data_IF_029810833744
#
_entry.id   IF_029810833744
#
_cell.length_a   1.000
_cell.length_b   1.000
_cell.length_c   1.000
_cell.angle_alpha   90.00
_cell.angle_beta   90.00
_cell.angle_gamma   90.00
#
_symmetry.space_group_name_H-M   'P 1'
#
loop_
_entity.id
_entity.type
_entity.pdbx_description
1 polymer ?
#
# COMPACT_ATOMS: atom_id res chain seq x y z
N UNK A 1 9.83 -5.36 -20.45
CA UNK A 1 10.42 -5.24 -19.55
C UNK A 1 11.22 -3.57 -20.62
N UNK A 2 12.29 -3.39 -19.77
CA UNK A 2 12.64 -2.24 -20.29
C UNK A 2 14.01 -2.87 -21.33
N UNK A 3 13.91 -2.40 -22.88
CA UNK A 3 14.73 -3.15 -23.52
C UNK A 3 16.47 -2.73 -23.05
N UNK A 4 16.65 -1.64 -22.60
CA UNK A 4 18.49 -1.76 -22.53
C UNK A 4 18.44 -2.39 -20.97
N UNK A 5 19.75 -3.05 -20.46
CA UNK A 5 20.06 -3.55 -19.06
C UNK A 5 18.86 -4.61 -18.48
N UNK A 6 18.55 -5.70 -19.36
CA UNK A 6 17.52 -6.33 -18.85
C UNK A 6 17.27 -6.97 -17.48
N UNK A 7 18.78 -7.65 -17.23
CA UNK A 7 19.14 -8.58 -16.26
C UNK A 7 19.30 -7.63 -14.82
N UNK A 8 19.50 -6.45 -14.82
CA UNK A 8 19.99 -4.97 -14.26
C UNK A 8 17.95 -4.78 -13.83
N UNK A 9 17.26 -4.79 -14.97
CA UNK A 9 16.36 -3.99 -14.47
C UNK A 9 15.15 -5.45 -14.05
N UNK A 10 15.33 -6.85 -14.19
CA UNK A 10 14.77 -7.97 -13.53
C UNK A 10 15.15 -8.20 -12.07
N UNK A 11 16.16 -8.18 -11.73
CA UNK A 11 17.06 -7.46 -10.60
C UNK A 11 16.20 -6.86 -9.81
N UNK A 12 16.24 -5.70 -10.31
CA UNK A 12 15.81 -4.24 -9.54
C UNK A 12 14.39 -4.62 -8.87
N UNK A 13 13.39 -5.03 -10.20
CA UNK A 13 12.09 -5.37 -10.00
C UNK A 13 11.70 -6.53 -8.70
N UNK A 14 12.23 -7.52 -9.02
CA UNK A 14 12.16 -8.80 -8.47
C UNK A 14 12.61 -8.37 -6.71
N UNK A 15 13.67 -7.37 -6.75
CA UNK A 15 13.77 -6.71 -5.38
C UNK A 15 12.91 -6.13 -4.80
N UNK A 16 12.09 -5.25 -5.72
CA UNK A 16 11.33 -3.87 -5.25
C UNK A 16 9.81 -5.18 -4.56
N UNK A 17 9.59 -5.78 -5.53
CA UNK A 17 8.60 -6.82 -5.00
C UNK A 17 8.69 -7.31 -3.82
N UNK A 18 9.82 -7.98 -3.46
CA UNK A 18 10.44 -9.00 -2.35
C UNK A 18 10.35 -7.73 -1.39
N UNK A 19 11.01 -6.49 -1.38
CA UNK A 19 10.87 -5.25 -0.25
C UNK A 19 9.43 -5.17 -0.13
N UNK A 20 9.00 -5.01 -0.69
CA UNK A 20 7.70 -4.14 -0.81
C UNK A 20 6.57 -5.27 0.41
N UNK A 21 6.87 -6.31 -0.35
CA UNK A 21 6.28 -7.69 0.76
C UNK A 21 6.34 -7.93 1.92
N UNK A 22 7.62 -7.80 2.27
CA UNK A 22 8.46 -7.65 3.55
C UNK A 22 7.59 -6.04 4.33
N UNK A 23 7.85 -4.89 3.79
CA UNK A 23 7.03 -4.22 4.70
C UNK A 23 5.58 -3.97 4.58
N UNK A 24 4.65 -4.65 3.54
CA UNK A 24 3.10 -4.73 3.81
C UNK A 24 3.19 -5.94 5.21
N UNK A 25 4.28 -7.40 5.37
CA UNK A 25 3.49 -8.05 5.89
C UNK A 25 4.55 -7.52 7.49
N UNK A 26 5.38 -6.48 7.89
CA UNK A 26 5.58 -5.83 8.85
C UNK A 26 4.43 -4.81 9.47
N UNK A 27 3.98 -3.77 8.59
CA UNK A 27 2.83 -3.12 8.83
C UNK A 27 1.68 -3.78 9.51
N UNK A 28 1.12 -4.71 8.81
CA UNK A 28 0.37 -5.92 8.96
C UNK A 28 0.16 -6.44 10.28
N UNK A 29 1.71 -6.95 10.67
CA UNK A 29 1.56 -7.79 12.02
C UNK A 29 1.68 -6.12 12.99
N UNK A 30 2.19 -5.26 12.51
CA UNK A 30 2.07 -4.29 13.81
C UNK A 30 0.93 -3.32 13.64
N UNK A 31 -0.54 -4.19 13.09
CA UNK A 31 -2.01 -3.85 13.61
C UNK A 31 -2.26 -3.10 12.27
N UNK A 32 -1.13 -2.92 11.33
CA UNK A 32 -1.83 -1.70 10.53
C UNK A 32 -2.72 -2.56 9.59
N UNK A 33 -3.75 -1.60 9.14
CA UNK A 33 -4.39 -2.16 7.68
C UNK A 33 -3.42 -1.38 6.30
N UNK A 34 -3.22 -2.36 5.56
CA UNK A 34 -2.57 -1.76 4.50
C UNK A 34 -3.26 -1.82 2.71
N UNK A 35 -3.77 -0.52 2.27
CA UNK A 35 -4.14 -0.52 0.79
C UNK A 35 -2.76 -0.07 -0.27
N UNK A 36 -2.43 -0.99 -1.39
CA UNK A 36 -2.11 -0.05 -2.37
C UNK A 36 -2.65 0.31 -3.53
N UNK A 37 -2.03 1.39 -3.58
CA UNK A 37 -2.82 2.09 -4.77
C UNK A 37 -1.82 2.49 -5.88
N UNK A 38 -2.14 1.87 -7.01
CA UNK A 38 -1.25 1.92 -8.65
C UNK A 38 -1.75 3.24 -9.01
N UNK A 39 -0.66 3.73 -9.67
CA UNK A 39 -0.99 4.91 -10.80
C UNK A 39 -1.91 4.42 -11.79
N UNK A 40 -1.84 3.30 -12.69
CA UNK A 40 -2.50 3.25 -13.28
C UNK A 40 -4.37 2.94 -12.40
N UNK A 41 -4.52 2.82 -11.71
CA UNK A 41 -5.93 3.35 -11.05
C UNK A 41 -6.29 4.51 -11.01
N UNK A 42 -5.27 5.62 -10.94
CA UNK A 42 -5.75 7.10 -10.98
C UNK A 42 -6.27 7.42 -12.38
N UNK A 43 -6.33 6.39 -13.33
CA UNK A 43 -6.93 6.79 -14.64
C UNK A 43 -8.84 6.29 -14.02
N UNK A 44 -9.12 5.96 -13.40
CA UNK A 44 -10.61 5.69 -12.89
C UNK A 44 -11.06 6.01 -11.61
N UNK A 45 -10.62 7.28 -11.33
CA UNK A 45 -11.04 7.98 -9.91
C UNK A 45 -12.24 7.16 -9.32
N UNK A 46 -13.34 6.92 -9.97
CA UNK A 46 -14.53 6.12 -9.31
C UNK A 46 -14.01 4.96 -8.49
N UNK A 47 -13.42 4.31 -9.28
CA UNK A 47 -13.42 2.92 -9.10
C UNK A 47 -12.37 3.04 -7.99
N UNK A 48 -11.33 3.69 -8.02
CA UNK A 48 -10.23 4.18 -6.79
C UNK A 48 -11.18 4.33 -5.48
N UNK A 49 -11.91 5.23 -5.77
CA UNK A 49 -12.32 6.17 -4.80
C UNK A 49 -13.22 4.68 -4.08
N UNK A 50 -14.27 3.84 -4.73
CA UNK A 50 -15.20 2.75 -4.53
C UNK A 50 -13.81 2.02 -3.22
N UNK A 51 -13.15 1.12 -3.90
CA UNK A 51 -11.56 0.67 -3.41
C UNK A 51 -11.49 1.35 -1.90
N UNK A 52 -10.47 2.36 -1.97
CA UNK A 52 -10.12 3.23 -0.89
C UNK A 52 -11.62 3.37 0.40
N UNK A 53 -12.45 3.25 -0.24
CA UNK A 53 -13.73 3.45 1.20
C UNK A 53 -14.14 2.38 1.43
N UNK A 54 -14.12 0.98 1.03
CA UNK A 54 -14.00 -0.61 1.35
C UNK A 54 -12.74 -0.61 1.74
N UNK A 55 -11.79 0.08 1.81
CA UNK A 55 -10.55 -0.15 2.43
C UNK A 55 -10.71 0.23 3.53
N UNK A 56 -11.31 1.49 4.23
CA UNK A 56 -11.60 1.95 5.21
C UNK A 56 -12.79 1.99 6.05
N UNK A 57 -13.88 1.16 5.59
CA UNK A 57 -15.19 1.36 5.48
C UNK A 57 -15.20 0.22 6.78
N UNK A 58 -15.62 -0.04 7.90
CA UNK A 58 -15.87 -0.91 8.81
C UNK A 58 -14.65 -1.09 9.87
N UNK A 59 -13.78 -0.04 9.75
CA UNK A 59 -12.69 0.17 10.98
C UNK A 59 -13.41 0.28 12.50
N UNK A 60 -13.35 -0.84 13.42
CA UNK A 60 -13.67 -0.01 14.49
C UNK A 60 -13.19 1.31 14.95
N UNK A 61 -14.23 1.85 15.73
CA UNK A 61 -13.50 3.15 15.95
C UNK A 61 -11.91 3.14 16.83
N UNK A 62 -11.91 2.32 17.74
CA UNK A 62 -10.44 1.96 18.06
C UNK A 62 -9.24 2.12 17.26
N UNK A 63 -9.50 1.58 16.20
CA UNK A 63 -8.28 2.13 15.12
C UNK A 63 -8.33 3.36 14.28
N UNK A 64 -9.59 4.05 14.57
CA UNK A 64 -9.48 5.55 13.94
C UNK A 64 -8.58 6.53 14.70
N UNK A 65 -7.96 7.21 14.00
CA UNK A 65 -7.24 7.71 14.09
C UNK A 65 -7.48 9.12 15.20
N UNK A 66 -6.96 8.63 16.61
CA UNK A 66 -7.39 10.01 17.52
C UNK A 66 -5.95 11.10 17.75
N UNK A 67 -6.59 12.24 17.07
CA UNK A 67 -5.08 12.96 16.76
C UNK A 67 -5.27 13.60 18.28
N UNK A 68 -5.69 13.05 19.17
CA UNK A 68 -5.21 13.33 20.84
C UNK A 68 -4.54 12.37 21.39
N UNK A 69 -3.56 11.64 21.12
CA UNK A 69 -3.18 10.37 21.89
C UNK A 69 -1.76 10.57 20.39
N UNK A 70 -1.45 11.28 19.67
CA UNK A 70 -0.27 11.01 18.86
C UNK A 70 0.28 12.79 19.38
N UNK A 71 0.98 13.02 20.58
CA UNK A 71 2.12 13.67 21.18
C UNK A 71 0.96 14.42 22.68
N UNK A 72 1.80 13.88 23.91
CA UNK A 72 2.01 14.45 25.28
C UNK A 72 2.46 13.23 25.95
#
# INVERSE_FOLDING_TARGET
MPQTRADFWEAKFAATVERDRAQIAALKIAGWRVQVIWECDLRDLGRLEKSIRHAVEGMPDALRYSPAEAGA
#
